data_IF_015262892172
#
_entry.id   IF_015262892172
#
_cell.length_a   1.000
_cell.length_b   1.000
_cell.length_c   1.000
_cell.angle_alpha   90.00
_cell.angle_beta   90.00
_cell.angle_gamma   90.00
#
_symmetry.space_group_name_H-M   'P 1'
#
loop_
_entity.id
_entity.type
_entity.pdbx_description
1 polymer ?
#
# COMPACT_ATOMS: atom_id res chain seq x y z
N UNK A 1 -22.31 1.76 -4.18
CA UNK A 1 -21.63 0.95 -2.90
C UNK A 1 -21.43 -0.45 -2.57
N UNK A 2 -22.64 -1.08 -3.41
CA UNK A 2 -22.62 -2.44 -3.64
C UNK A 2 -21.63 -2.64 -4.56
N UNK A 3 -21.41 -2.58 -5.84
CA UNK A 3 -20.11 -2.40 -6.81
C UNK A 3 -18.85 -2.84 -5.83
N UNK A 4 -18.13 -1.98 -4.79
CA UNK A 4 -17.41 -1.90 -4.58
C UNK A 4 -17.37 -3.27 -3.81
N UNK A 5 -18.08 -3.51 -2.72
CA UNK A 5 -18.19 -4.59 -2.15
C UNK A 5 -18.17 -6.08 -3.20
N UNK A 6 -18.78 -6.17 -4.13
CA UNK A 6 -18.96 -6.93 -5.21
C UNK A 6 -17.31 -7.08 -5.50
N UNK A 7 -16.68 -6.10 -6.18
CA UNK A 7 -15.54 -5.77 -6.58
C UNK A 7 -14.43 -6.33 -5.50
N UNK A 8 -14.62 -6.04 -4.15
CA UNK A 8 -13.65 -6.74 -3.00
C UNK A 8 -13.63 -8.09 -2.62
N UNK A 9 -15.11 -8.83 -2.60
CA UNK A 9 -15.36 -10.07 -2.85
C UNK A 9 -14.74 -10.62 -4.08
N UNK A 10 -14.91 -10.46 -5.23
CA UNK A 10 -14.32 -10.80 -6.68
C UNK A 10 -12.65 -10.98 -6.17
N UNK A 11 -12.41 -10.24 -5.74
CA UNK A 11 -11.16 -9.92 -5.33
C UNK A 11 -10.39 -11.15 -4.69
N UNK A 12 -11.07 -10.78 -3.15
CA UNK A 12 -10.95 -11.70 -2.58
C UNK A 12 -10.52 -13.04 -3.08
N UNK A 13 -11.90 -13.64 -4.13
CA UNK A 13 -11.77 -14.66 -4.01
C UNK A 13 -11.00 -15.67 -5.17
N UNK A 14 -10.73 -14.32 -6.18
CA UNK A 14 -9.40 -14.23 -7.29
C UNK A 14 -8.00 -14.26 -6.11
N UNK A 15 -8.06 -14.15 -5.03
CA UNK A 15 -6.59 -14.39 -3.98
C UNK A 15 -6.87 -15.66 -3.39
N UNK A 16 -7.74 -15.96 -3.49
CA UNK A 16 -8.06 -17.48 -2.59
C UNK A 16 -7.67 -18.88 -3.41
N UNK A 17 -7.49 -18.60 -5.00
CA UNK A 17 -7.65 -19.29 -6.12
C UNK A 17 -6.19 -19.07 -6.41
N UNK A 18 -5.57 -18.01 -6.17
CA UNK A 18 -4.29 -17.35 -6.60
C UNK A 18 -2.93 -17.74 -5.43
N UNK A 19 -3.68 -18.85 -4.42
CA UNK A 19 -2.84 -18.24 -3.45
C UNK A 19 -1.99 -19.23 -3.24
N UNK A 20 -1.62 -20.09 -4.26
CA UNK A 20 -0.65 -21.38 -4.81
C UNK A 20 0.80 -20.29 -5.81
N UNK A 21 0.05 -19.17 -6.00
CA UNK A 21 1.42 -18.44 -6.50
C UNK A 21 1.71 -17.10 -6.14
N UNK A 22 3.37 -17.16 -5.63
CA UNK A 22 4.08 -16.00 -5.47
C UNK A 22 3.95 -14.97 -5.99
N UNK A 23 4.03 -14.86 -7.54
CA UNK A 23 3.86 -13.95 -8.24
C UNK A 23 2.66 -13.19 -7.51
N UNK A 24 1.16 -13.96 -7.72
CA UNK A 24 0.46 -12.95 -7.10
C UNK A 24 0.40 -12.02 -6.17
N UNK A 25 1.11 -12.31 -4.64
CA UNK A 25 1.47 -11.82 -3.90
C UNK A 25 2.34 -10.60 -3.94
N UNK A 26 3.18 -11.04 -5.09
CA UNK A 26 4.58 -9.91 -5.70
C UNK A 26 3.55 -8.57 -5.84
N UNK A 27 3.01 -9.07 -6.64
CA UNK A 27 2.06 -7.87 -7.60
C UNK A 27 1.23 -7.58 -6.80
N UNK A 28 0.34 -7.78 -5.49
CA UNK A 28 -0.70 -7.54 -4.78
C UNK A 28 0.00 -6.59 -3.87
N UNK A 29 1.49 -6.52 -3.39
CA UNK A 29 2.61 -5.77 -2.39
C UNK A 29 2.65 -4.62 -3.32
N UNK A 30 3.43 -5.07 -4.30
CA UNK A 30 3.23 -3.70 -5.60
C UNK A 30 2.00 -2.55 -5.43
N UNK A 31 0.85 -3.24 -5.78
CA UNK A 31 -0.29 -1.87 -5.64
C UNK A 31 -0.31 -1.53 -4.54
N UNK A 32 -0.35 -2.20 -3.50
CA UNK A 32 -0.26 -1.40 -2.02
C UNK A 32 0.38 -0.41 -1.85
N UNK A 33 2.01 -0.95 -2.40
CA UNK A 33 3.02 -0.06 -2.63
C UNK A 33 2.33 1.28 -3.25
N UNK A 34 2.06 1.00 -4.39
CA UNK A 34 1.82 2.15 -5.16
C UNK A 34 0.68 3.41 -5.13
N UNK A 35 -0.11 2.50 -4.07
CA UNK A 35 -1.23 3.51 -3.23
C UNK A 35 -0.91 4.39 -2.40
N UNK A 36 0.39 3.49 -1.10
CA UNK A 36 0.80 4.48 -0.44
C UNK A 36 1.74 5.65 -0.87
N UNK A 37 2.33 5.33 -2.01
CA UNK A 37 2.90 6.63 -2.69
C UNK A 37 1.97 7.09 -2.72
N UNK A 38 1.45 7.15 -3.22
CA UNK A 38 0.04 7.93 -4.11
C UNK A 38 -0.75 8.70 -2.59
N UNK A 39 -0.78 8.36 -1.72
CA UNK A 39 -1.51 8.80 -0.25
C UNK A 39 -0.17 9.93 0.52
N UNK A 40 1.31 9.13 -0.08
CA UNK A 40 1.82 10.15 0.65
C UNK A 40 1.77 11.53 -0.48
N UNK A 41 2.10 11.90 -1.53
CA UNK A 41 1.84 12.28 -2.07
C UNK A 41 0.65 13.50 -2.08
N UNK A 42 -0.37 13.26 -1.72
CA UNK A 42 -1.68 13.96 -1.67
C UNK A 42 -1.18 15.04 -0.44
N UNK A 43 -0.73 13.99 0.47
CA UNK A 43 -0.41 14.87 1.74
C UNK A 43 0.66 15.53 1.97
N UNK A 44 2.03 15.47 1.03
CA UNK A 44 2.53 16.49 0.39
C UNK A 44 2.06 17.91 0.09
N UNK A 45 0.81 17.50 -0.98
CA UNK A 45 0.53 18.55 -1.20
C UNK A 45 -0.24 19.12 0.22
N UNK A 46 -0.82 18.71 0.90
CA UNK A 46 -1.63 19.29 1.79
C UNK A 46 -1.41 20.07 2.60
N UNK A 47 -0.04 19.69 2.74
CA UNK A 47 1.23 20.53 3.44
C UNK A 47 0.81 22.31 2.84
N UNK A 48 1.00 22.42 1.78
CA UNK A 48 1.11 24.03 1.19
C UNK A 48 -0.29 24.69 1.82
N UNK A 49 -1.43 23.72 1.76
CA UNK A 49 -2.67 24.46 2.33
C UNK A 49 -2.76 24.41 3.81
N UNK A 50 -2.55 23.40 4.50
CA UNK A 50 -2.26 23.63 6.13
C UNK A 50 -2.40 24.87 6.77
N UNK A 51 -2.82 25.06 7.86
CA UNK A 51 -2.21 25.90 9.02
C UNK A 51 -0.72 25.16 9.63
N UNK A 52 0.30 25.87 10.68
CA UNK A 52 1.25 25.61 10.87
C UNK A 52 0.65 24.27 11.91
N UNK A 53 -0.80 24.17 12.89
CA UNK A 53 -1.18 23.51 13.79
C UNK A 53 -1.41 22.17 13.39
N UNK A 54 -2.04 22.07 12.40
CA UNK A 54 -2.56 20.89 11.21
C UNK A 54 -1.20 20.52 10.80
N UNK A 55 -0.06 20.95 10.32
CA UNK A 55 1.11 20.18 9.84
C UNK A 55 1.62 19.06 10.56
N UNK A 56 1.61 19.70 11.61
CA UNK A 56 1.76 18.33 13.00
C UNK A 56 1.61 16.99 12.47
N UNK A 57 -0.03 17.16 12.47
CA UNK A 57 -0.68 15.97 12.43
C UNK A 57 -0.35 15.27 10.91
N UNK A 58 -0.43 15.98 9.98
CA UNK A 58 0.06 15.96 8.57
C UNK A 58 1.50 15.29 8.44
N UNK A 59 2.88 15.23 9.06
CA UNK A 59 3.99 15.31 9.76
C UNK A 59 3.89 13.77 9.96
N UNK A 60 3.15 13.51 11.28
CA UNK A 60 2.52 12.62 11.65
C UNK A 60 1.91 11.32 10.88
N UNK A 61 1.00 11.43 9.61
CA UNK A 61 0.69 10.37 8.70
C UNK A 61 1.63 10.25 7.88
N UNK A 62 2.69 11.11 7.58
CA UNK A 62 3.62 11.29 6.46
C UNK A 62 4.19 10.30 6.75
N UNK A 63 4.94 10.14 8.07
CA UNK A 63 5.84 9.15 9.18
C UNK A 63 5.11 8.08 9.07
N UNK A 64 3.77 8.00 9.47
CA UNK A 64 3.21 6.51 9.91
C UNK A 64 3.63 5.81 8.19
N UNK A 65 2.88 6.63 7.02
CA UNK A 65 3.30 6.03 5.79
C UNK A 65 4.08 5.44 5.01
N UNK A 66 5.41 6.30 5.20
CA UNK A 66 6.66 6.23 5.14
C UNK A 66 7.11 4.61 5.73
N UNK A 67 6.80 4.27 7.25
CA UNK A 67 6.82 3.40 7.84
C UNK A 67 6.53 2.17 7.17
N UNK A 68 5.17 1.98 6.42
CA UNK A 68 4.34 1.39 5.94
C UNK A 68 4.95 0.98 4.50
N UNK A 69 5.35 2.19 3.89
CA UNK A 69 5.99 1.52 2.57
C UNK A 69 7.73 0.72 2.56
N UNK A 70 8.24 0.89 3.81
CA UNK A 70 9.02 0.38 4.07
C UNK A 70 8.74 -0.97 4.49
N UNK A 71 7.98 -1.46 5.43
CA UNK A 71 7.67 -2.41 5.60
C UNK A 71 7.01 -3.32 4.60
N UNK A 72 6.50 -2.45 3.55
CA UNK A 72 6.10 -3.17 2.08
C UNK A 72 7.61 -3.51 1.24
N UNK A 73 7.77 -2.56 1.10
CA UNK A 73 9.28 -3.09 0.83
C UNK A 73 10.00 -4.58 0.90
N UNK A 74 10.44 -4.58 1.97
CA UNK A 74 10.77 -5.48 3.22
C UNK A 74 10.03 -6.43 2.64
N UNK A 75 9.09 -7.09 2.55
CA UNK A 75 7.99 -7.73 2.34
C UNK A 75 8.08 -8.36 1.05
N UNK A 76 8.73 -7.28 -0.03
CA UNK A 76 8.61 -7.30 -1.59
C UNK A 76 10.13 -8.32 -1.69
N UNK A 77 11.01 -7.78 -0.74
CA UNK A 77 12.38 -8.37 -0.86
C UNK A 77 12.20 -10.08 -0.49
N UNK A 78 11.49 -9.70 0.63
CA UNK A 78 11.82 -11.80 1.26
C UNK A 78 10.91 -12.24 -0.04
N UNK A 79 10.11 -11.91 -0.33
CA UNK A 79 9.50 -12.80 -2.06
C UNK A 79 10.30 -13.06 -2.59
N UNK A 80 10.89 -11.74 -3.45
CA UNK A 80 12.05 -11.95 -3.98
C UNK A 80 12.94 -12.83 -3.74
N UNK A 81 13.25 -12.98 -2.70
CA UNK A 81 14.44 -14.02 -1.95
C UNK A 81 14.17 -15.22 -2.46
N UNK A 82 13.13 -15.43 -2.23
CA UNK A 82 12.11 -16.94 -1.95
C UNK A 82 12.09 -17.32 -3.54
N UNK A 83 11.85 -16.74 -4.49
CA UNK A 83 12.01 -16.86 -6.25
C UNK A 83 13.26 -17.45 -6.76
N UNK A 84 14.30 -16.55 -5.83
CA UNK A 84 15.92 -16.92 -6.65
C UNK A 84 16.32 -17.62 -5.27
N UNK A 85 16.45 -19.27 -5.68
CA UNK A 85 17.80 -19.90 -4.86
C UNK A 85 19.00 -19.78 -4.61
#
# INVERSE_FOLDING_TARGET
MLVRTVIIYVAMTVCALAFHDNTFAVFELREQLQMLYMNMWELLQQLEYVTADQRVIVYEEIEHIKQQITDTIDLLKQHDRQQHP
#
